data_IF_584693550252
#
_entry.id   IF_584693550252
#
_cell.length_a   1.000
_cell.length_b   1.000
_cell.length_c   1.000
_cell.angle_alpha   90.00
_cell.angle_beta   90.00
_cell.angle_gamma   90.00
#
_symmetry.space_group_name_H-M   'P 1'
#
loop_
_entity.id
_entity.type
_entity.pdbx_description
1 polymer ?
#
# COMPACT_ATOMS: atom_id res chain seq x y z
N UNK A 1 -18.83 42.35 -4.87
CA UNK A 1 -18.35 41.06 -4.41
C UNK A 1 -17.42 40.22 -5.22
N UNK A 2 -16.44 39.95 -4.79
CA UNK A 2 -14.79 40.35 -4.90
C UNK A 2 -14.78 38.73 -4.78
N UNK A 3 -14.10 38.70 -6.43
CA UNK A 3 -14.18 36.89 -6.38
C UNK A 3 -13.18 35.94 -5.72
N UNK A 4 -12.84 36.54 -4.58
CA UNK A 4 -11.98 35.36 -3.33
C UNK A 4 -13.25 35.20 -2.29
N UNK A 5 -14.30 35.48 -2.67
CA UNK A 5 -15.99 34.98 -1.79
C UNK A 5 -16.14 34.16 -2.75
N UNK A 6 -16.24 34.07 -3.93
CA UNK A 6 -16.83 33.27 -4.26
C UNK A 6 -15.79 31.95 -4.31
N UNK A 7 -15.04 32.07 -4.45
CA UNK A 7 -13.87 30.51 -4.14
C UNK A 7 -14.15 29.76 -3.35
N UNK A 8 -14.09 30.76 -1.76
CA UNK A 8 -14.28 30.16 -0.24
C UNK A 8 -15.67 29.67 -0.12
N UNK A 9 -16.85 30.28 -0.84
CA UNK A 9 -17.83 29.45 -0.83
C UNK A 9 -18.00 28.00 -1.98
N UNK A 10 -17.57 28.01 -2.90
CA UNK A 10 -17.20 26.61 -3.54
C UNK A 10 -16.91 25.32 -2.97
N UNK A 11 -15.23 25.95 -2.14
CA UNK A 11 -14.72 24.90 -1.95
C UNK A 11 -15.73 24.38 -0.59
N UNK A 12 -16.11 25.31 0.06
CA UNK A 12 -17.25 25.13 1.62
C UNK A 12 -18.20 24.12 1.02
N UNK A 13 -18.87 24.26 -0.13
CA UNK A 13 -20.09 23.61 -0.58
C UNK A 13 -19.44 22.10 -1.33
N UNK A 14 -18.29 21.99 -1.66
CA UNK A 14 -17.85 20.79 -2.23
C UNK A 14 -17.30 19.25 -0.99
N UNK A 15 -16.73 20.42 0.16
CA UNK A 15 -16.44 19.24 1.32
C UNK A 15 -17.63 19.07 1.78
N UNK A 16 -18.89 19.81 2.26
CA UNK A 16 -19.91 19.41 2.95
C UNK A 16 -21.17 18.44 2.15
N UNK A 17 -21.04 18.51 0.72
CA UNK A 17 -21.65 17.56 -0.22
C UNK A 17 -20.84 16.19 0.04
N UNK A 18 -19.79 16.17 -0.18
CA UNK A 18 -19.18 14.83 0.11
C UNK A 18 -19.27 14.02 1.60
N UNK A 19 -19.54 14.66 2.70
CA UNK A 19 -19.77 14.55 3.52
C UNK A 19 -21.16 13.86 4.12
N UNK A 20 -22.01 14.45 3.27
CA UNK A 20 -23.67 14.15 3.17
C UNK A 20 -23.49 12.75 2.21
N UNK A 21 -22.89 12.64 1.16
CA UNK A 21 -23.33 11.42 0.55
C UNK A 21 -23.29 9.99 1.26
N UNK A 22 -22.66 10.10 2.65
CA UNK A 22 -22.66 8.79 2.95
C UNK A 22 -23.77 8.39 3.45
N UNK A 23 -24.63 9.22 3.83
CA UNK A 23 -26.15 9.36 5.22
C UNK A 23 -27.27 8.87 3.96
N UNK A 24 -27.64 9.21 2.52
CA UNK A 24 -28.30 8.86 2.05
C UNK A 24 -28.38 8.07 1.06
N UNK A 25 -27.95 7.06 1.12
CA UNK A 25 -28.25 5.75 0.31
C UNK A 25 -30.09 5.02 0.78
N UNK A 26 -30.90 5.15 -0.36
CA UNK A 26 -32.58 5.04 0.07
C UNK A 26 -32.45 3.50 0.47
N UNK A 27 -33.06 2.83 1.53
CA UNK A 27 -33.26 2.17 2.06
C UNK A 27 -34.14 1.63 0.96
N UNK A 28 -33.87 0.59 0.26
CA UNK A 28 -34.66 -0.37 -0.75
C UNK A 28 -35.75 -1.31 -0.02
N UNK A 29 -36.54 -1.02 0.72
CA UNK A 29 -37.20 -2.41 1.30
C UNK A 29 -37.52 -3.77 0.12
N UNK A 30 -36.50 -4.48 1.07
CA UNK A 30 -37.00 -5.73 1.05
C UNK A 30 -36.12 -6.85 2.39
N UNK A 31 -36.74 -6.89 3.23
CA UNK A 31 -36.23 -7.29 4.44
C UNK A 31 -35.79 -9.02 3.95
N UNK A 32 -34.88 -9.04 3.18
CA UNK A 32 -33.85 -10.32 3.44
C UNK A 32 -32.89 -9.77 4.16
N UNK A 33 -32.59 -10.84 5.01
CA UNK A 33 -32.00 -11.13 6.15
C UNK A 33 -30.29 -10.19 5.43
N UNK A 34 -29.38 -9.42 5.96
CA UNK A 34 -28.37 -9.67 5.45
C UNK A 34 -27.56 -10.14 5.35
N UNK A 35 -26.63 -11.16 4.30
CA UNK A 35 -25.80 -12.55 4.40
C UNK A 35 -25.00 -12.37 5.45
N UNK A 36 -24.56 -12.34 6.50
CA UNK A 36 -23.55 -12.04 7.32
C UNK A 36 -22.32 -12.78 6.43
N UNK A 37 -21.54 -11.93 5.89
CA UNK A 37 -20.19 -12.45 5.31
C UNK A 37 -19.46 -13.09 6.38
N UNK A 38 -18.84 -14.21 6.15
CA UNK A 38 -18.28 -15.00 7.23
C UNK A 38 -16.44 -15.40 6.33
N UNK A 39 -15.69 -14.41 6.71
CA UNK A 39 -14.55 -14.65 5.94
C UNK A 39 -13.59 -15.22 6.86
N UNK A 40 -12.54 -16.17 6.03
CA UNK A 40 -11.27 -16.79 6.59
C UNK A 40 -9.77 -16.36 5.97
N UNK A 41 -9.18 -16.29 6.68
CA UNK A 41 -7.70 -15.84 5.86
C UNK A 41 -7.06 -17.43 5.15
N UNK A 42 -7.05 -17.25 3.68
CA UNK A 42 -6.06 -17.92 2.98
C UNK A 42 -4.50 -17.99 2.75
N UNK A 43 -4.50 -17.03 3.27
CA UNK A 43 -2.83 -16.65 3.55
C UNK A 43 -2.37 -15.29 3.38
N UNK A 44 -1.43 -14.94 3.74
CA UNK A 44 -0.60 -13.30 3.99
C UNK A 44 -0.13 -13.43 2.58
N UNK A 45 0.38 -12.36 1.66
CA UNK A 45 0.57 -12.30 0.58
C UNK A 45 1.80 -12.50 0.62
N UNK A 46 2.91 -12.06 1.39
CA UNK A 46 4.24 -12.59 1.26
C UNK A 46 4.52 -14.26 0.99
N UNK A 47 3.63 -15.18 1.59
CA UNK A 47 3.31 -16.65 1.25
C UNK A 47 2.82 -17.14 -0.10
N UNK A 48 2.76 -15.74 -0.74
CA UNK A 48 2.33 -16.14 -2.38
C UNK A 48 3.32 -15.32 -3.20
N UNK A 49 4.20 -14.63 -2.76
CA UNK A 49 4.60 -13.15 -3.39
C UNK A 49 5.72 -12.67 -2.46
N UNK A 50 6.54 -13.46 -2.21
CA UNK A 50 7.77 -13.08 -1.10
C UNK A 50 8.46 -12.00 -1.18
N UNK A 51 8.98 -11.08 -0.55
CA UNK A 51 10.16 -10.03 -0.69
C UNK A 51 9.64 -8.79 -1.98
N UNK A 52 7.98 -9.21 -2.15
CA UNK A 52 7.52 -7.54 -2.83
C UNK A 52 7.89 -6.60 -1.75
N UNK A 53 8.51 -5.07 -2.75
CA UNK A 53 8.26 -3.79 -2.00
C UNK A 53 6.56 -3.06 -1.80
N UNK A 54 6.20 -3.12 -0.81
CA UNK A 54 4.82 -2.75 -1.13
C UNK A 54 5.10 -1.33 -1.09
N UNK A 55 5.52 -0.56 -0.38
CA UNK A 55 5.50 0.92 0.21
C UNK A 55 6.86 1.44 -0.07
N UNK A 56 6.24 2.58 -0.30
CA UNK A 56 7.97 4.00 -1.16
C UNK A 56 8.16 4.91 -0.60
N UNK A 57 9.04 5.59 -0.45
CA UNK A 57 9.08 7.02 0.10
C UNK A 57 9.73 7.96 -1.39
N UNK A 58 8.91 8.26 -2.25
CA UNK A 58 8.78 9.53 -3.24
C UNK A 58 9.14 10.75 -2.71
N UNK A 59 9.89 11.51 -3.39
CA UNK A 59 9.85 13.05 -3.12
C UNK A 59 10.54 13.47 -4.98
N UNK A 60 9.79 14.54 -4.94
CA UNK A 60 9.42 15.64 -5.95
C UNK A 60 11.20 16.09 -6.71
N UNK A 61 11.12 15.77 -8.18
CA UNK A 61 12.75 15.62 -8.55
C UNK A 61 13.04 17.12 -8.00
N UNK A 62 12.33 18.36 -8.54
CA UNK A 62 13.02 19.24 -8.52
C UNK A 62 13.30 20.20 -6.71
N UNK A 63 12.43 19.40 -6.28
CA UNK A 63 13.04 19.23 -4.51
C UNK A 63 14.77 18.75 -4.47
N UNK A 64 14.31 17.39 -4.82
CA UNK A 64 15.46 16.77 -4.71
C UNK A 64 16.91 17.47 -5.56
N UNK A 65 16.81 17.82 -6.56
CA UNK A 65 17.93 18.33 -7.20
C UNK A 65 18.55 19.91 -6.63
N UNK A 66 17.67 20.13 -5.42
CA UNK A 66 17.72 21.92 -5.02
C UNK A 66 18.12 21.62 -3.31
N UNK A 67 17.94 20.49 -2.93
CA UNK A 67 17.22 20.68 -1.57
C UNK A 67 18.09 19.10 -1.29
N UNK A 68 18.89 18.76 -1.03
CA UNK A 68 19.68 17.17 -1.58
C UNK A 68 19.79 17.12 0.45
N UNK A 69 20.74 18.37 0.72
CA UNK A 69 20.63 18.15 2.25
C UNK A 69 19.54 18.39 3.39
N UNK A 70 18.15 19.10 2.90
CA UNK A 70 16.89 18.72 3.62
C UNK A 70 16.83 17.00 3.32
N UNK A 71 16.59 16.66 2.41
CA UNK A 71 16.06 14.77 2.08
C UNK A 71 16.95 14.31 2.77
N UNK A 72 18.31 14.32 2.85
CA UNK A 72 19.18 13.57 3.54
C UNK A 72 18.48 13.95 5.32
N UNK A 73 18.93 14.53 6.12
CA UNK A 73 18.04 14.97 6.89
C UNK A 73 16.77 14.50 7.28
N UNK A 74 15.69 14.78 6.63
CA UNK A 74 14.63 13.98 6.68
C UNK A 74 14.81 12.42 6.29
N UNK A 75 15.41 11.64 5.54
CA UNK A 75 15.94 10.91 5.79
C UNK A 75 16.46 9.93 6.91
N UNK A 76 17.36 10.87 7.90
CA UNK A 76 17.93 10.26 8.92
C UNK A 76 16.83 10.49 9.93
N UNK A 77 15.83 11.11 10.17
CA UNK A 77 14.88 11.79 11.04
C UNK A 77 13.72 10.13 10.65
N UNK A 78 13.84 10.00 9.14
CA UNK A 78 12.92 8.86 9.17
C UNK A 78 13.55 7.39 9.98
N UNK A 79 14.80 7.70 9.38
CA UNK A 79 15.28 5.97 9.72
C UNK A 79 15.36 5.82 11.27
N UNK A 80 15.57 7.19 11.94
CA UNK A 80 15.31 6.55 13.84
C UNK A 80 13.86 6.24 14.00
N UNK A 81 13.03 6.70 13.03
CA UNK A 81 11.68 6.24 13.13
C UNK A 81 11.29 4.75 13.29
N UNK A 82 12.04 4.03 11.56
CA UNK A 82 12.15 2.58 11.44
C UNK A 82 13.01 1.97 12.23
N UNK A 83 13.88 2.12 12.95
CA UNK A 83 14.96 1.57 13.76
C UNK A 83 13.66 1.55 15.51
N UNK A 84 13.21 2.33 15.61
CA UNK A 84 12.09 2.06 16.62
C UNK A 84 11.31 1.01 16.77
N UNK A 85 10.12 1.40 15.69
CA UNK A 85 9.66 0.45 15.24
C UNK A 85 10.27 -1.24 15.10
N UNK A 86 11.15 -1.46 13.98
CA UNK A 86 11.38 -2.82 14.57
C UNK A 86 12.08 -3.44 15.78
N UNK A 87 12.60 -2.09 16.38
CA UNK A 87 13.08 -2.95 17.54
C UNK A 87 11.91 -3.25 18.59
N UNK A 88 10.73 -2.08 18.34
CA UNK A 88 9.91 -2.26 19.60
C UNK A 88 8.99 -4.01 18.82
N UNK A 89 8.83 -3.94 17.86
CA UNK A 89 8.19 -5.52 17.32
C UNK A 89 8.76 -6.51 17.33
N UNK A 90 10.45 -6.55 17.46
CA UNK A 90 11.16 -7.63 17.84
C UNK A 90 11.14 -8.05 19.51
N UNK A 91 10.27 -6.87 20.44
CA UNK A 91 10.76 -7.58 21.67
C UNK A 91 9.12 -6.87 22.35
N UNK A 92 8.07 -8.16 21.90
CA UNK A 92 6.69 -7.81 22.22
C UNK A 92 6.01 -7.48 24.31
N UNK A 93 7.33 -8.00 24.67
CA UNK A 93 7.22 -7.26 26.33
C UNK A 93 7.49 -5.98 26.28
N UNK A 94 8.09 -5.35 25.47
CA UNK A 94 8.74 -4.04 26.02
C UNK A 94 7.94 -3.13 26.07
N UNK A 95 8.48 -1.54 27.10
CA UNK A 95 7.41 -0.78 27.07
C UNK A 95 7.24 0.28 26.00
N UNK A 96 8.26 0.22 24.99
CA UNK A 96 8.00 0.68 23.32
C UNK A 96 7.17 -0.20 22.77
N UNK A 97 6.87 -1.70 22.47
CA UNK A 97 6.15 -1.74 21.96
C UNK A 97 4.23 -1.80 22.54
N UNK A 98 4.83 -1.31 23.40
CA UNK A 98 3.37 -0.85 24.40
C UNK A 98 3.10 0.30 24.43
N UNK A 99 3.75 1.09 23.74
CA UNK A 99 3.85 2.64 23.31
C UNK A 99 3.20 2.18 22.06
N UNK A 100 4.17 1.64 20.94
CA UNK A 100 3.67 1.63 19.76
C UNK A 100 2.28 1.05 19.33
N UNK A 101 1.89 -0.08 20.01
CA UNK A 101 0.64 -0.06 20.07
C UNK A 101 -0.17 0.92 19.90
N UNK A 102 -0.44 1.36 21.81
CA UNK A 102 -1.25 2.25 21.85
C UNK A 102 -1.30 3.41 20.80
N UNK A 103 0.10 3.75 20.27
CA UNK A 103 0.10 5.00 19.18
C UNK A 103 -0.26 4.55 18.07
N UNK A 104 -0.17 3.60 17.83
CA UNK A 104 -0.88 3.29 16.03
C UNK A 104 -2.14 2.93 16.41
N UNK A 105 -3.14 3.10 17.07
CA UNK A 105 -4.59 3.22 17.09
C UNK A 105 -4.79 4.80 17.13
N UNK A 106 -3.95 5.66 17.89
CA UNK A 106 -4.25 6.90 17.57
C UNK A 106 -4.53 7.29 16.18
N UNK A 107 -3.30 6.76 15.41
CA UNK A 107 -3.27 7.44 13.87
C UNK A 107 -3.91 6.47 12.69
N UNK A 108 -4.83 5.01 13.57
CA UNK A 108 -5.53 4.44 12.95
C UNK A 108 -6.91 4.04 13.97
N UNK A 109 -7.72 5.12 14.10
CA UNK A 109 -8.86 4.93 15.17
C UNK A 109 -9.98 3.80 14.62
N UNK A 110 -9.89 3.48 15.95
CA UNK A 110 -11.07 2.16 16.09
C UNK A 110 -10.69 0.81 16.24
N UNK A 111 -8.92 0.23 16.19
CA UNK A 111 -8.33 -0.66 15.90
C UNK A 111 -8.55 -1.41 17.53
N UNK A 112 -8.64 -2.18 17.86
CA UNK A 112 -8.58 -3.39 18.90
C UNK A 112 -6.81 -3.42 19.08
N UNK A 113 -6.43 -3.78 20.58
CA UNK A 113 -5.08 -4.08 20.12
C UNK A 113 -4.58 -5.43 19.65
N UNK A 114 -5.60 -6.11 19.57
CA UNK A 114 -5.07 -8.00 18.77
C UNK A 114 -4.98 -7.26 17.31
N UNK A 115 -6.10 -6.15 16.87
CA UNK A 115 -5.48 -6.26 15.73
C UNK A 115 -4.47 -5.14 15.17
N UNK A 116 -4.26 -4.36 15.90
CA UNK A 116 -2.80 -3.46 15.54
C UNK A 116 -1.86 -4.42 16.14
N UNK A 117 -1.57 -5.57 16.72
CA UNK A 117 -0.61 -6.36 17.75
C UNK A 117 -0.25 -7.16 15.94
N UNK A 118 -1.52 -7.84 15.34
CA UNK A 118 -1.62 -8.70 14.30
C UNK A 118 -1.01 -7.79 13.03
N UNK A 119 -1.32 -6.76 12.73
CA UNK A 119 -1.02 -5.81 11.58
C UNK A 119 0.71 -5.36 11.32
N UNK A 120 0.93 -4.81 13.04
CA UNK A 120 2.55 -4.77 13.15
C UNK A 120 3.28 -5.73 12.66
N UNK A 121 2.42 -6.97 13.07
CA UNK A 121 3.26 -8.25 12.93
C UNK A 121 3.81 -8.97 11.60
N UNK A 122 2.72 -8.59 10.75
CA UNK A 122 2.48 -9.08 9.51
C UNK A 122 3.00 -7.92 8.45
N UNK A 123 3.88 -6.82 9.19
CA UNK A 123 4.66 -6.08 8.39
C UNK A 123 6.28 -5.96 8.10
N UNK A 124 6.76 -5.90 7.32
CA UNK A 124 8.45 -6.38 7.27
C UNK A 124 8.70 -4.99 7.06
N UNK A 125 9.08 -4.02 8.26
CA UNK A 125 9.79 -2.59 8.42
C UNK A 125 11.35 -2.71 7.58
N UNK A 126 11.53 -2.65 6.57
CA UNK A 126 12.84 -2.76 6.03
C UNK A 126 13.70 -1.16 6.49
N UNK A 127 14.58 -1.76 6.32
CA UNK A 127 16.04 -1.02 6.93
C UNK A 127 16.26 -1.62 8.26
N UNK A 128 15.98 -2.32 9.45
CA UNK A 128 15.98 -2.51 10.42
C UNK A 128 17.20 -3.10 10.85
N UNK A 129 17.20 -4.58 10.54
CA UNK A 129 18.58 -5.49 9.66
C UNK A 129 18.87 -5.60 8.52
N UNK A 130 19.21 -4.58 7.76
CA UNK A 130 19.50 -4.31 6.72
C UNK A 130 21.24 -4.02 7.42
N UNK A 131 21.86 -5.21 8.23
CA UNK A 131 23.09 -5.00 8.54
C UNK A 131 24.19 -5.32 7.58
N UNK A 132 23.52 -5.60 6.20
CA UNK A 132 24.83 -5.42 5.23
C UNK A 132 24.91 -4.38 4.37
N UNK A 133 23.64 -2.87 4.59
CA UNK A 133 23.57 -1.85 3.71
C UNK A 133 23.30 -2.08 2.31
N UNK A 134 22.77 -2.87 2.12
CA UNK A 134 21.85 -3.44 0.37
C UNK A 134 20.44 -2.73 0.36
N UNK A 135 20.86 -1.47 0.28
CA UNK A 135 19.73 -0.59 -0.27
C UNK A 135 19.48 -0.77 -1.64
N UNK A 136 20.18 -1.28 -2.48
CA UNK A 136 20.56 -1.62 -4.18
C UNK A 136 19.17 -2.45 -4.18
N UNK A 137 18.52 -2.76 -3.61
CA UNK A 137 17.47 -4.15 -3.92
C UNK A 137 16.06 -3.47 -4.48
N UNK A 138 15.96 -2.18 -4.37
CA UNK A 138 15.10 -1.31 -4.59
C UNK A 138 15.00 -0.60 -5.82
N UNK A 139 16.16 -0.70 -6.46
CA UNK A 139 16.07 -0.69 -7.86
C UNK A 139 16.01 -2.18 -8.57
N UNK A 140 16.40 -3.17 -8.30
CA UNK A 140 16.12 -4.23 -8.79
C UNK A 140 14.13 -4.82 -8.74
N UNK A 141 13.44 -5.07 -7.33
CA UNK A 141 12.26 -4.95 -7.02
C UNK A 141 11.52 -3.73 -8.12
N UNK A 142 12.38 -2.76 -8.10
CA UNK A 142 11.12 -1.59 -9.64
C UNK A 142 11.40 -1.95 -10.42
N UNK A 143 12.39 -2.79 -11.19
CA UNK A 143 12.79 -3.39 -12.73
C UNK A 143 11.39 -4.88 -12.72
N UNK A 144 11.40 -5.25 -11.76
CA UNK A 144 10.79 -6.37 -11.35
C UNK A 144 9.26 -6.00 -11.95
N UNK A 145 8.98 -5.15 -10.51
CA UNK A 145 7.15 -4.78 -11.06
C UNK A 145 7.18 -4.13 -11.86
N UNK A 146 7.88 -3.32 -12.84
CA UNK A 146 7.70 -3.10 -14.22
C UNK A 146 7.36 -4.21 -15.39
N UNK A 147 8.09 -5.22 -15.46
CA UNK A 147 7.67 -6.15 -15.79
C UNK A 147 6.59 -6.69 -15.60
N UNK A 148 6.14 -6.97 -13.79
CA UNK A 148 4.60 -7.89 -13.62
C UNK A 148 3.84 -6.83 -14.07
N UNK A 149 3.77 -5.45 -13.94
CA UNK A 149 2.90 -4.51 -14.40
C UNK A 149 2.68 -4.70 -15.47
N UNK A 150 3.49 -4.89 -16.59
CA UNK A 150 3.39 -4.96 -18.41
C UNK A 150 3.00 -6.69 -18.34
N UNK A 151 3.09 -7.50 -18.12
CA UNK A 151 2.65 -8.61 -18.09
C UNK A 151 1.27 -8.70 -17.54
N UNK A 152 0.89 -7.86 -17.12
CA UNK A 152 -0.78 -7.79 -16.32
C UNK A 152 -1.29 -6.74 -17.33
N UNK A 153 -0.85 -5.39 -18.37
CA UNK A 153 -1.27 -4.69 -18.89
C UNK A 153 -1.97 -3.60 -18.38
N UNK A 154 -1.12 -3.27 -16.91
CA UNK A 154 -1.35 -2.30 -16.03
C UNK A 154 -0.81 -0.60 -16.89
N UNK A 155 0.28 -0.91 -17.62
CA UNK A 155 1.14 0.06 -18.08
C UNK A 155 0.47 0.59 -19.63
N UNK A 156 0.22 1.86 -19.91
CA UNK A 156 -0.49 2.20 -20.79
C UNK A 156 0.88 2.56 -21.99
N UNK A 157 2.13 3.10 -21.53
CA UNK A 157 3.23 3.12 -21.92
C UNK A 157 4.49 2.19 -21.72
N UNK A 158 5.07 1.48 -23.65
CA UNK A 158 6.66 0.64 -23.22
C UNK A 158 7.15 0.85 -22.20
N UNK A 159 7.82 0.04 -21.78
CA UNK A 159 9.39 0.32 -21.04
C UNK A 159 10.12 -0.30 -21.35
N UNK A 160 10.92 -0.12 -22.69
CA UNK A 160 11.75 -1.01 -23.25
C UNK A 160 12.89 -1.83 -22.53
N UNK A 161 13.51 -1.17 -21.45
CA UNK A 161 14.09 -1.31 -20.42
C UNK A 161 14.06 -0.95 -18.94
N UNK A 162 13.13 -2.21 -18.75
CA UNK A 162 12.98 -2.07 -16.92
C UNK A 162 14.02 -1.53 -16.13
N UNK A 163 15.30 -2.02 -16.31
CA UNK A 163 16.57 -2.25 -15.18
C UNK A 163 17.06 -0.65 -15.62
N UNK A 164 17.14 -0.25 -16.42
CA UNK A 164 17.40 1.64 -16.75
C UNK A 164 16.71 2.21 -16.52
N UNK A 165 15.35 2.27 -17.07
CA UNK A 165 14.13 3.19 -16.29
C UNK A 165 13.84 2.81 -14.48
N UNK A 166 14.61 1.61 -14.10
CA UNK A 166 14.44 1.76 -12.51
C UNK A 166 15.89 2.82 -11.85
N UNK A 167 16.94 2.61 -12.82
CA UNK A 167 18.31 3.32 -12.34
C UNK A 167 17.70 4.54 -12.73
N UNK A 168 17.02 5.07 -13.38
CA UNK A 168 16.81 6.57 -12.97
C UNK A 168 15.78 7.32 -12.47
N UNK A 169 15.10 5.81 -12.01
CA UNK A 169 13.73 5.98 -10.70
C UNK A 169 13.79 6.27 -9.32
N UNK A 170 14.74 5.59 -9.11
CA UNK A 170 15.33 5.28 -7.67
C UNK A 170 16.76 6.07 -7.65
N UNK A 171 16.74 6.49 -6.56
CA UNK A 171 17.85 7.32 -6.20
C UNK A 171 17.90 7.05 -4.38
N UNK A 172 18.51 6.26 -3.66
CA UNK A 172 18.79 5.31 -2.28
C UNK A 172 19.89 6.32 -1.84
N UNK A 173 20.59 6.55 -2.56
CA UNK A 173 21.96 7.66 -2.29
C UNK A 173 21.34 8.59 -1.22
N UNK A 174 20.46 9.31 -0.97
CA UNK A 174 20.11 10.45 -0.09
C UNK A 174 20.08 9.37 0.94
N UNK A 175 19.52 8.16 1.29
CA UNK A 175 19.53 7.26 2.68
C UNK A 175 20.79 6.69 2.96
N UNK A 176 21.14 6.50 2.10
CA UNK A 176 22.70 5.81 2.34
C UNK A 176 23.76 6.87 3.17
N UNK A 177 23.76 8.42 2.14
CA UNK A 177 24.05 9.11 2.65
C UNK A 177 23.34 9.67 4.28
N UNK A 178 22.33 9.80 4.38
CA UNK A 178 21.39 10.03 5.62
C UNK A 178 22.32 9.13 6.91
N UNK A 179 22.24 7.64 6.60
CA UNK A 179 22.54 6.62 7.51
C UNK A 179 24.05 6.77 8.18
N UNK A 180 25.06 7.18 6.79
CA UNK A 180 26.59 7.09 7.33
C UNK A 180 26.50 8.17 7.84
N UNK A 181 25.70 9.87 7.71
CA UNK A 181 26.80 11.13 8.29
C UNK A 181 25.11 11.74 9.31
N UNK A 182 24.77 10.53 9.90
CA UNK A 182 23.41 11.19 11.19
C UNK A 182 24.02 12.22 12.06
N UNK A 183 25.13 11.99 12.38
CA UNK A 183 26.15 13.05 13.13
C UNK A 183 26.10 14.84 12.72
N UNK A 184 26.63 14.45 11.67
CA UNK A 184 26.65 15.46 11.26
C UNK A 184 25.51 16.64 10.28
N UNK A 185 24.21 15.75 10.34
CA UNK A 185 22.90 16.38 9.96
C UNK A 185 22.40 17.34 10.79
N UNK A 186 22.84 16.45 12.73
CA UNK A 186 22.19 17.20 13.83
C UNK A 186 22.19 18.97 13.64
N UNK A 187 21.22 19.16 14.50
CA UNK A 187 21.69 20.78 14.85
C UNK A 187 21.87 21.90 13.73
N UNK A 188 20.93 21.30 12.92
CA UNK A 188 20.79 22.33 11.82
C UNK A 188 19.51 23.48 12.21
N UNK A 189 19.67 24.37 11.03
CA UNK A 189 18.44 25.32 11.08
C UNK A 189 17.22 24.52 10.90
N UNK A 190 16.14 25.00 11.76
CA UNK A 190 14.78 24.06 10.86
C UNK A 190 14.10 24.55 9.72
N UNK A 191 13.69 23.77 8.81
CA UNK A 191 12.95 23.85 8.03
C UNK A 191 11.45 22.85 7.68
N UNK A 192 10.67 23.26 7.28
CA UNK A 192 9.31 22.75 7.05
C UNK A 192 9.25 21.91 5.68
N UNK A 193 9.14 20.74 6.05
CA UNK A 193 8.41 20.23 4.78
C UNK A 193 6.96 18.97 5.05
N UNK A 194 6.42 19.77 3.92
CA UNK A 194 4.94 18.94 3.09
C UNK A 194 5.40 17.47 2.87
N UNK A 195 4.79 16.63 4.05
CA UNK A 195 4.63 15.21 3.64
C UNK A 195 3.37 14.46 3.41
N UNK A 196 3.21 13.88 2.32
CA UNK A 196 1.83 13.19 1.74
C UNK A 196 2.14 12.06 2.28
N UNK A 197 0.91 11.71 3.50
CA UNK A 197 0.38 10.03 3.53
C UNK A 197 -0.88 9.54 3.90
N UNK A 198 -1.13 8.23 3.53
CA UNK A 198 -2.56 7.62 3.76
C UNK A 198 -3.21 7.52 4.63
N UNK A 199 -4.19 8.41 4.88
CA UNK A 199 -4.87 7.81 6.00
C UNK A 199 -5.47 6.57 6.29
N UNK A 200 -4.95 6.62 8.01
CA UNK A 200 -5.48 5.25 8.89
C UNK A 200 -4.53 4.30 8.11
N UNK A 201 -3.29 4.27 7.62
CA UNK A 201 -2.42 3.39 7.31
C UNK A 201 -1.54 2.96 7.78
N UNK A 202 -1.47 2.18 8.28
CA UNK A 202 -0.49 1.71 9.41
C UNK A 202 1.05 0.93 8.96
N UNK A 203 1.20 0.79 7.70
CA UNK A 203 2.91 0.77 6.59
C UNK A 203 3.43 2.08 7.06
N UNK A 204 2.74 3.43 7.19
CA UNK A 204 3.45 4.19 6.92
C UNK A 204 3.95 4.51 9.12
N UNK A 205 3.89 4.11 9.70
CA UNK A 205 3.40 4.28 11.10
C UNK A 205 4.93 4.84 11.78
N UNK A 206 5.77 4.42 11.14
CA UNK A 206 7.43 4.69 11.27
C UNK A 206 7.22 6.54 11.46
N UNK A 207 7.25 7.17 9.95
CA UNK A 207 7.07 8.39 9.85
C UNK A 207 6.47 9.18 10.87
N UNK A 208 5.47 8.82 11.46
CA UNK A 208 4.43 8.85 12.53
C UNK A 208 5.41 8.84 14.04
N UNK A 209 5.61 7.62 14.06
CA UNK A 209 6.69 7.48 15.32
C UNK A 209 8.23 8.71 15.18
N UNK A 210 8.61 8.90 14.49
CA UNK A 210 9.73 9.56 14.08
C UNK A 210 9.24 11.07 14.32
N UNK A 211 7.99 11.97 14.08
CA UNK A 211 7.35 13.19 14.45
C UNK A 211 6.96 13.06 15.66
N UNK A 212 6.47 11.94 16.21
CA UNK A 212 5.63 12.25 17.57
C UNK A 212 6.95 11.94 18.67
N UNK A 213 7.99 11.12 18.88
CA UNK A 213 9.44 10.63 19.27
C UNK A 213 10.39 11.93 19.25
N UNK A 214 10.41 13.09 18.41
CA UNK A 214 10.73 14.20 18.09
C UNK A 214 12.15 14.15 16.90
N UNK A 215 12.11 12.80 16.68
CA UNK A 215 13.53 12.42 16.04
C UNK A 215 13.72 13.80 14.33
N UNK A 216 13.04 13.88 13.92
CA UNK A 216 12.90 15.12 12.99
C UNK A 216 13.44 16.03 13.41
N UNK A 217 12.97 16.74 14.85
CA UNK A 217 13.48 18.08 15.63
C UNK A 217 14.95 17.85 15.78
N UNK A 218 15.37 16.58 15.61
CA UNK A 218 17.15 16.38 15.71
C UNK A 218 18.21 17.25 14.61
N UNK A 219 17.52 16.36 13.58
CA UNK A 219 17.49 17.25 12.47
C UNK A 219 17.50 18.27 11.71
N UNK A 220 16.91 19.48 12.32
CA UNK A 220 15.84 20.66 12.35
C UNK A 220 14.84 20.73 11.01
N UNK A 221 14.01 19.27 10.97
CA UNK A 221 13.09 19.11 10.12
C UNK A 221 11.93 19.27 10.80
N UNK A 222 10.89 20.12 10.35
CA UNK A 222 9.40 20.13 10.60
C UNK A 222 8.54 19.54 9.82
N UNK A 223 7.99 18.99 10.08
CA UNK A 223 6.66 18.15 9.11
C UNK A 223 5.56 18.83 9.41
N UNK A 224 4.73 18.63 7.92
CA UNK A 224 3.73 18.98 8.03
C UNK A 224 2.68 18.23 7.30
N UNK A 225 1.97 17.08 7.77
CA UNK A 225 0.99 16.26 7.13
C UNK A 225 0.27 16.58 5.87
N UNK A 226 0.39 16.21 5.37
CA UNK A 226 -0.88 16.24 4.14
C UNK A 226 -1.81 14.70 3.76
N UNK A 227 -3.11 14.96 4.20
CA UNK A 227 -3.29 13.47 4.14
C UNK A 227 -4.52 12.98 2.96
N UNK A 228 -3.98 11.73 2.47
CA UNK A 228 -4.49 11.78 0.91
C UNK A 228 -5.44 10.09 1.44
N UNK A 229 -6.32 9.88 0.80
CA UNK A 229 -7.55 8.39 0.72
C UNK A 229 -6.38 7.46 -0.01
N UNK A 230 -5.53 7.72 -0.75
CA UNK A 230 -4.89 6.49 -1.20
C UNK A 230 -3.65 7.29 -1.65
N UNK A 231 -2.59 6.26 -2.66
CA UNK A 231 -1.66 6.73 -3.31
C UNK A 231 -2.05 7.18 -4.67
N UNK A 232 -3.03 7.21 -5.02
CA UNK A 232 -2.98 8.44 -6.22
C UNK A 232 -3.06 9.75 -6.04
N UNK A 233 -3.94 9.65 -4.87
CA UNK A 233 -3.90 11.31 -3.96
C UNK A 233 -2.53 11.79 -4.12
N UNK A 234 -1.80 10.87 -3.32
CA UNK A 234 -0.53 11.66 -2.80
C UNK A 234 0.30 11.84 -4.21
N UNK A 235 0.04 11.29 -5.57
CA UNK A 235 0.95 11.21 -6.59
C UNK A 235 1.02 12.74 -7.26
N UNK A 236 -0.68 12.88 -7.31
CA UNK A 236 -1.54 13.84 -7.50
C UNK A 236 -0.90 15.42 -6.80
N UNK A 237 -0.73 15.23 -5.43
CA UNK A 237 -0.49 15.94 -4.66
C UNK A 237 1.27 16.45 -4.80
N UNK A 238 1.98 15.18 -5.24
CA UNK A 238 3.70 15.30 -6.02
C UNK A 238 3.75 16.02 -7.18
N UNK A 239 3.15 15.70 -8.29
CA UNK A 239 2.94 16.49 -9.47
C UNK A 239 2.43 18.05 -9.34
N UNK A 240 1.50 18.07 -8.81
CA UNK A 240 1.17 19.45 -8.48
C UNK A 240 2.19 20.59 -7.54
N UNK A 241 2.63 20.02 -7.15
CA UNK A 241 3.78 20.46 -5.95
C UNK A 241 3.80 20.90 -4.40
N UNK A 242 1.82 20.52 -4.22
CA UNK A 242 1.68 20.72 -2.81
C UNK A 242 1.62 19.88 -2.00
N UNK A 243 3.12 18.86 -2.17
CA UNK A 243 3.95 18.39 -1.05
C UNK A 243 5.09 17.92 -1.67
N UNK A 244 5.96 18.00 -1.03
CA UNK A 244 8.11 17.53 -1.68
C UNK A 244 7.97 16.31 -1.54
N UNK A 245 7.36 15.07 -0.74
CA UNK A 245 7.70 14.04 0.14
C UNK A 245 6.19 12.78 0.12
N UNK A 246 6.49 12.08 -0.68
CA UNK A 246 5.18 11.14 -0.66
C UNK A 246 5.32 9.74 -0.39
N UNK A 247 4.52 9.44 0.90
CA UNK A 247 4.87 7.54 1.21
C UNK A 247 3.25 6.98 0.41
N UNK A 248 3.83 6.22 -0.70
CA UNK A 248 2.86 5.58 -0.95
C UNK A 248 3.04 4.52 -1.64
N UNK A 249 1.84 3.37 -2.11
CA UNK A 249 2.70 2.14 -2.51
C UNK A 249 3.37 1.92 -4.13
N UNK A 250 4.32 1.28 -4.00
CA UNK A 250 4.96 0.90 -5.05
C UNK A 250 4.43 0.81 -6.27
N UNK A 251 3.39 0.31 -6.69
CA UNK A 251 2.43 -0.24 -8.11
C UNK A 251 1.99 1.49 -8.34
N UNK A 252 1.36 2.05 -7.81
CA UNK A 252 0.45 3.32 -7.80
C UNK A 252 1.81 4.31 -8.21
N UNK A 253 2.87 4.74 -7.83
CA UNK A 253 4.03 5.12 -8.21
C UNK A 253 4.92 4.54 -9.20
N UNK A 254 4.62 3.92 -9.70
CA UNK A 254 5.64 3.16 -10.71
C UNK A 254 4.87 3.72 -12.11
N UNK A 255 3.34 2.98 -11.66
CA UNK A 255 2.54 3.27 -13.18
C UNK A 255 1.99 4.51 -13.70
N UNK A 256 2.21 5.74 -12.47
CA UNK A 256 2.25 6.61 -12.73
C UNK A 256 3.33 7.50 -13.44
N UNK A 257 4.67 7.51 -13.22
CA UNK A 257 6.13 7.57 -13.44
C UNK A 257 5.91 7.12 -15.36
N UNK A 258 5.54 5.66 -15.42
CA UNK A 258 5.72 5.29 -16.76
C UNK A 258 4.49 5.61 -17.74
N UNK A 259 3.20 5.84 -17.06
CA UNK A 259 2.36 6.63 -18.15
C UNK A 259 2.15 8.01 -18.45
N UNK A 260 2.85 8.65 -17.65
CA UNK A 260 3.30 10.61 -17.72
C UNK A 260 4.25 10.27 -18.71
N UNK A 261 5.38 9.05 -18.64
CA UNK A 261 6.33 9.52 -19.63
C UNK A 261 7.25 10.20 -19.12
N UNK A 262 7.84 10.52 -17.81
CA UNK A 262 8.94 11.14 -17.45
C UNK A 262 10.03 11.11 -17.14
N UNK A 263 10.57 9.67 -17.72
CA UNK A 263 11.52 9.12 -17.68
C UNK A 263 11.65 8.40 -19.50
N UNK A 264 13.17 8.64 -20.07
CA UNK A 264 13.26 8.01 -21.28
C UNK A 264 14.85 7.43 -20.76
N UNK A 265 15.04 6.99 -21.99
CA UNK A 265 16.44 6.45 -22.33
C UNK A 265 17.79 7.18 -21.88
N UNK A 266 17.53 8.42 -21.46
CA UNK A 266 18.36 9.91 -21.17
C UNK A 266 18.17 10.13 -19.66
N UNK A 267 17.19 9.61 -19.54
CA UNK A 267 17.00 10.11 -17.80
C UNK A 267 15.70 10.47 -17.51
N UNK A 268 15.60 11.27 -16.68
CA UNK A 268 14.35 12.63 -15.76
C UNK A 268 14.36 13.57 -16.80
N UNK A 269 12.67 14.23 -17.45
CA UNK A 269 12.97 14.97 -18.15
C UNK A 269 12.13 16.15 -17.57
N UNK A 270 11.45 15.73 -16.18
CA UNK A 270 10.37 17.05 -15.98
C UNK A 270 10.70 16.99 -14.42
N UNK A 271 11.25 18.49 -14.34
CA UNK A 271 11.01 18.84 -12.66
C UNK A 271 9.77 18.27 -11.95
N UNK A 272 8.65 18.00 -12.50
CA UNK A 272 7.52 17.46 -11.64
C UNK A 272 7.22 16.79 -11.45
N UNK A 273 8.36 15.93 -12.12
CA UNK A 273 8.48 13.86 -11.90
C UNK A 273 9.01 13.88 -10.48
N UNK A 274 9.24 12.47 -10.03
CA UNK A 274 9.41 12.48 -8.45
C UNK A 274 10.30 11.19 -8.70
N UNK A 275 11.14 10.65 -7.69
CA UNK A 275 12.03 9.62 -7.53
C UNK A 275 11.94 8.75 -5.90
N UNK A 276 11.84 7.35 -6.57
CA UNK A 276 11.74 7.08 -4.85
C UNK A 276 13.48 7.03 -4.50
N UNK A 277 13.20 7.56 -3.06
CA UNK A 277 14.38 7.26 -2.46
C UNK A 277 14.28 6.48 -1.16
N UNK A 278 13.59 5.75 -1.02
CA UNK A 278 13.26 4.69 -0.02
C UNK A 278 12.06 3.91 -0.10
N UNK A 279 12.70 2.32 0.10
CA UNK A 279 11.91 1.72 0.73
C UNK A 279 11.08 2.30 1.89
N UNK A 280 9.63 1.67 1.92
CA UNK A 280 8.68 1.97 3.82
C UNK A 280 8.81 0.87 4.44
N UNK A 281 7.97 -0.68 3.41
CA UNK A 281 8.19 -1.92 3.88
C UNK A 281 8.02 -2.74 2.43
N UNK A 282 7.87 -4.08 3.02
CA UNK A 282 7.43 -5.02 2.17
C UNK A 282 6.16 -5.72 3.04
N UNK A 283 5.58 -6.18 2.75
CA UNK A 283 4.50 -7.12 2.81
C UNK A 283 3.33 -6.44 3.38
N UNK A 284 2.47 -7.15 4.44
CA UNK A 284 1.48 -6.10 5.16
C UNK A 284 -0.11 -6.26 4.68
N UNK A 285 -0.05 -7.33 3.81
CA UNK A 285 -1.62 -7.47 3.07
C UNK A 285 -1.58 -9.11 3.07
N UNK A 286 -3.08 -9.20 3.41
CA UNK A 286 -3.62 -11.01 3.38
C UNK A 286 -4.78 -11.00 2.33
N UNK A 287 -4.86 -12.28 2.11
CA UNK A 287 -6.10 -12.78 1.18
C UNK A 287 -7.52 -13.35 2.06
N UNK A 288 -8.17 -12.95 1.65
CA UNK A 288 -9.19 -13.60 2.69
C UNK A 288 -10.40 -14.37 1.50
N UNK A 289 -11.17 -14.76 1.76
CA UNK A 289 -12.44 -15.83 1.21
C UNK A 289 -13.37 -16.05 2.16
N UNK A 290 -14.86 -16.22 1.46
CA UNK A 290 -15.69 -16.24 2.16
C UNK A 290 -15.94 -17.82 2.33
N UNK A 291 -16.25 -17.92 3.91
CA UNK A 291 -16.26 -19.82 4.13
C UNK A 291 -17.61 -20.28 3.27
N UNK A 292 -18.51 -19.66 2.85
CA UNK A 292 -19.28 -20.17 1.99
C UNK A 292 -19.10 -20.72 0.34
N UNK A 293 -18.19 -20.14 0.35
CA UNK A 293 -17.77 -20.79 -1.08
C UNK A 293 -16.84 -22.11 -1.01
N UNK A 294 -16.17 -22.38 0.07
CA UNK A 294 -15.73 -23.41 0.58
C UNK A 294 -15.92 -25.13 0.64
N UNK A 295 -15.04 -26.01 0.36
CA UNK A 295 -15.93 -27.21 0.35
C UNK A 295 -15.48 -28.08 1.68
N UNK A 296 -14.91 -27.33 2.16
CA UNK A 296 -14.23 -27.93 4.06
C UNK A 296 -13.38 -27.05 3.87
N UNK A 297 -14.02 -25.88 5.09
CA UNK A 297 -13.43 -24.98 6.12
C UNK A 297 -12.80 -25.67 7.17
N UNK A 298 -12.62 -27.16 7.26
CA UNK A 298 -11.69 -27.40 8.39
C UNK A 298 -10.56 -27.80 7.74
N UNK A 299 -9.93 -27.93 6.31
CA UNK A 299 -9.14 -28.43 5.43
C UNK A 299 -7.82 -27.55 6.45
N UNK A 300 -6.46 -28.60 5.92
CA UNK A 300 -5.29 -27.63 6.42
C UNK A 300 -4.81 -26.84 4.85
N UNK A 301 -5.80 -26.99 4.24
CA UNK A 301 -5.30 -25.91 2.72
C UNK A 301 -6.86 -25.72 2.51
N UNK A 302 -7.40 -24.87 2.36
CA UNK A 302 -8.83 -24.42 2.11
C UNK A 302 -9.20 -25.10 0.26
N UNK A 303 -10.02 -25.83 0.44
CA UNK A 303 -10.25 -26.35 -1.09
C UNK A 303 -11.86 -25.84 -1.64
N UNK A 304 -12.03 -25.78 -3.33
CA UNK A 304 -13.17 -25.43 -3.57
C UNK A 304 -13.06 -26.27 -4.60
N UNK A 305 -14.26 -26.67 -5.48
CA UNK A 305 -14.75 -27.69 -6.23
C UNK A 305 -13.84 -28.37 -6.43
N UNK A 306 -13.86 -29.45 -5.19
CA UNK A 306 -12.54 -30.71 -5.10
C UNK A 306 -11.36 -30.18 -5.39
N UNK A 307 -11.03 -29.04 -5.26
CA UNK A 307 -9.13 -28.59 -5.71
C UNK A 307 -9.03 -27.62 -4.33
N UNK A 308 -7.76 -27.44 -3.98
CA UNK A 308 -7.05 -26.43 -3.25
C UNK A 308 -7.03 -25.48 -4.14
N UNK A 309 -6.74 -24.22 -3.12
CA UNK A 309 -6.48 -23.19 -3.51
C UNK A 309 -5.39 -22.84 -3.95
N UNK A 310 -3.86 -23.36 -3.00
CA UNK A 310 -2.75 -23.44 -3.47
C UNK A 310 -2.09 -24.82 -3.34
N UNK A 311 -0.80 -25.15 -3.54
CA UNK A 311 0.03 -26.07 -2.82
C UNK A 311 1.18 -25.88 -1.68
N UNK A 312 1.61 -26.17 -0.57
CA UNK A 312 2.62 -25.73 -0.33
C UNK A 312 4.17 -26.45 -0.32
N UNK A 313 5.34 -25.32 -0.67
CA UNK A 313 6.37 -25.88 -1.02
C UNK A 313 7.48 -25.25 -0.80
N UNK A 314 8.40 -25.52 0.59
CA UNK A 314 9.43 -25.05 1.77
C UNK A 314 8.69 -23.44 2.28
N UNK A 315 7.58 -23.89 2.68
CA UNK A 315 6.70 -22.66 3.29
C UNK A 315 6.48 -21.49 2.60
N UNK A 316 6.52 -21.31 1.21
CA UNK A 316 5.61 -20.55 0.05
C UNK A 316 4.61 -21.45 -0.48
N UNK A 317 3.98 -20.74 -0.55
CA UNK A 317 2.26 -21.48 -1.40
C UNK A 317 2.49 -20.73 -2.97
N UNK A 318 2.66 -21.98 -3.42
CA UNK A 318 2.28 -21.99 -5.12
C UNK A 318 0.95 -22.51 -5.44
N UNK A 319 0.58 -21.69 -6.93
CA UNK A 319 -0.13 -21.45 -7.70
C UNK A 319 0.06 -21.77 -8.78
N UNK A 320 -0.48 -22.86 -9.74
CA UNK A 320 -0.38 -23.25 -11.12
C UNK A 320 -2.25 -23.64 -11.13
N UNK A 321 -2.19 -24.20 -12.46
CA UNK A 321 -2.74 -24.27 -13.58
C UNK A 321 -3.91 -25.54 -12.75
N UNK A 322 -2.82 -26.32 -12.04
CA UNK A 322 -3.92 -27.19 -11.22
C UNK A 322 -5.09 -26.78 -10.62
N UNK A 323 -5.21 -25.61 -9.72
CA UNK A 323 -5.77 -24.87 -8.90
C UNK A 323 -6.51 -23.62 -9.39
N UNK A 324 -7.07 -23.99 -10.72
CA UNK A 324 -7.88 -22.87 -11.34
C UNK A 324 -8.95 -23.01 -10.99
N UNK A 325 -9.32 -24.43 -10.76
CA UNK A 325 -10.61 -24.49 -10.77
C UNK A 325 -11.28 -24.11 -9.38
N UNK A 326 -10.38 -24.17 -8.42
CA UNK A 326 -10.72 -22.96 -6.84
C UNK A 326 -10.70 -21.71 -7.67
N UNK A 327 -10.49 -21.11 -7.99
CA UNK A 327 -10.24 -19.79 -8.15
C UNK A 327 -11.54 -19.14 -8.95
N UNK A 328 -11.51 -20.22 -10.23
CA UNK A 328 -12.16 -19.76 -11.43
C UNK A 328 -13.68 -19.66 -10.89
N UNK A 329 -14.36 -18.18 -11.64
CA UNK A 329 -15.53 -18.23 -11.03
C UNK A 329 -15.67 -17.29 -9.89
N UNK A 330 -14.87 -17.12 -9.10
CA UNK A 330 -15.10 -16.04 -7.86
C UNK A 330 -14.77 -14.41 -8.48
N UNK A 331 -15.47 -14.19 -7.31
CA UNK A 331 -15.74 -12.58 -7.62
C UNK A 331 -14.66 -11.98 -6.19
N UNK A 332 -13.28 -11.20 -6.64
CA UNK A 332 -12.24 -10.79 -5.64
C UNK A 332 -12.46 -8.91 -5.49
N UNK A 333 -12.73 -8.87 -4.02
CA UNK A 333 -12.36 -7.43 -3.87
C UNK A 333 -11.06 -7.20 -3.75
N UNK A 334 -10.78 -5.73 -4.16
CA UNK A 334 -9.63 -5.15 -4.71
C UNK A 334 -9.42 -3.44 -4.18
N UNK A 335 -8.61 -2.52 -3.32
CA UNK A 335 -8.79 -1.04 -3.72
C UNK A 335 -8.94 -0.40 -4.48
N UNK A 336 -8.38 -0.87 -5.52
CA UNK A 336 -7.77 0.16 -6.87
C UNK A 336 -7.17 -0.94 -7.89
N UNK A 337 -7.46 -0.15 -9.28
CA UNK A 337 -6.72 -1.16 -10.19
C UNK A 337 -5.14 -0.36 -10.37
N UNK A 338 -4.54 0.37 -9.42
CA UNK A 338 -3.57 0.30 -9.14
C UNK A 338 -2.40 -0.04 -8.23
N UNK A 339 -3.40 -0.68 -7.59
CA UNK A 339 -2.85 -0.81 -5.78
C UNK A 339 -2.10 -2.21 -6.15
N UNK A 340 -1.09 -2.47 -5.17
CA UNK A 340 -0.18 -4.06 -5.21
C UNK A 340 -1.25 -4.93 -5.17
N UNK A 341 -2.50 -5.14 -4.39
CA UNK A 341 -3.36 -6.09 -4.21
C UNK A 341 -4.38 -6.32 -5.42
N UNK A 342 -4.36 -5.49 -6.13
CA UNK A 342 -4.91 -5.71 -7.25
C UNK A 342 -4.35 -5.97 -8.70
N UNK A 343 -3.12 -6.54 -8.37
CA UNK A 343 -2.04 -6.30 -9.43
C UNK A 343 -1.70 -8.10 -9.19
N UNK A 344 -1.50 -8.19 -7.66
CA UNK A 344 -1.21 -9.55 -7.50
C UNK A 344 -2.51 -10.61 -7.57
N UNK A 345 -3.72 -10.00 -7.83
CA UNK A 345 -5.20 -10.78 -8.29
C UNK A 345 -4.98 -11.11 -10.08
N UNK A 346 -4.27 -9.92 -10.77
CA UNK A 346 -3.93 -10.35 -11.97
C UNK A 346 -2.57 -11.84 -12.00
N UNK A 347 -1.36 -11.62 -11.36
CA UNK A 347 -1.10 -12.66 -11.25
C UNK A 347 -1.15 -13.57 -11.19
N UNK A 348 -1.92 -13.87 -10.45
CA UNK A 348 -2.46 -14.85 -9.56
C UNK A 348 -3.14 -16.13 -10.55
N UNK A 349 -4.16 -15.27 -11.18
CA UNK A 349 -5.07 -15.13 -12.49
C UNK A 349 -3.68 -15.65 -13.56
N UNK A 350 -3.06 -15.09 -14.06
CA UNK A 350 -2.36 -15.10 -15.02
C UNK A 350 -1.36 -16.98 -14.64
N UNK A 351 -0.82 -17.08 -13.46
CA UNK A 351 0.04 -18.56 -12.89
C UNK A 351 -1.19 -19.63 -13.20
N UNK A 352 -2.38 -18.82 -13.22
CA UNK A 352 -3.37 -20.42 -13.00
C UNK A 352 -3.94 -20.78 -14.62
N UNK A 353 -3.41 -19.48 -15.42
CA UNK A 353 -4.10 -19.51 -17.06
C UNK A 353 -5.66 -19.47 -16.40
N UNK A 354 -6.29 -18.56 -15.89
CA UNK A 354 -7.18 -18.11 -15.95
C UNK A 354 -7.62 -16.46 -16.71
N UNK A 355 -8.74 -16.00 -17.40
CA UNK A 355 -8.73 -14.69 -17.47
C UNK A 355 -9.16 -13.74 -16.32
N UNK A 356 -9.14 -12.41 -17.01
CA UNK A 356 -9.72 -11.45 -15.65
C UNK A 356 -10.42 -10.93 -16.01
N UNK A 357 -11.59 -9.96 -15.57
CA UNK A 357 -12.74 -9.00 -15.86
C UNK A 357 -13.30 -8.63 -14.60
N UNK A 358 -13.46 -7.40 -14.80
CA UNK A 358 -14.29 -6.98 -13.90
C UNK A 358 -15.53 -7.21 -14.10
N UNK A 359 -16.30 -7.76 -12.42
CA UNK A 359 -17.20 -7.98 -12.29
C UNK A 359 -19.10 -7.30 -12.38
N UNK A 360 -19.38 -7.50 -12.89
CA UNK A 360 -20.87 -6.78 -13.74
C UNK A 360 -21.79 -7.51 -12.43
N UNK A 361 -22.39 -6.27 -11.27
CA UNK A 361 -23.25 -7.31 -10.83
C UNK A 361 -24.75 -8.25 -11.86
N UNK A 362 -25.17 -9.29 -11.01
CA UNK A 362 -25.66 -10.00 -11.42
C UNK A 362 -25.40 -10.79 -12.85
N UNK A 363 -24.48 -10.99 -13.61
CA UNK A 363 -23.68 -11.83 -14.02
C UNK A 363 -23.71 -12.91 -13.47
N UNK A 364 -23.49 -14.12 -14.58
CA UNK A 364 -23.06 -15.31 -13.65
C UNK A 364 -21.53 -15.87 -14.45
N UNK A 365 -20.44 -15.67 -13.17
CA UNK A 365 -19.58 -15.97 -13.49
C UNK A 365 -18.95 -17.10 -13.88
N UNK A 366 -17.99 -16.92 -15.00
CA UNK A 366 -17.43 -17.81 -16.00
C UNK A 366 -16.25 -18.66 -15.11
N UNK A 367 -16.43 -20.25 -15.63
CA UNK A 367 -15.58 -20.93 -14.93
C UNK A 367 -13.86 -20.84 -15.12
N UNK A 368 -13.42 -20.31 -16.29
CA UNK A 368 -12.32 -19.64 -17.00
C UNK A 368 -11.88 -18.47 -16.39
N UNK A 369 -12.73 -17.53 -15.73
CA UNK A 369 -12.20 -16.12 -15.23
C UNK A 369 -11.95 -16.24 -13.54
N UNK A 370 -11.14 -15.26 -13.45
CA UNK A 370 -11.37 -14.56 -12.07
C UNK A 370 -11.86 -13.11 -12.18
N UNK A 371 -13.42 -12.90 -11.83
CA UNK A 371 -13.28 -11.65 -11.53
C UNK A 371 -13.06 -10.76 -10.54
N UNK A 372 -12.78 -9.29 -10.61
CA UNK A 372 -12.42 -8.20 -9.81
C UNK A 372 -13.67 -7.60 -9.47
N UNK A 373 -13.84 -6.79 -8.30
CA UNK A 373 -14.56 -5.00 -7.93
C UNK A 373 -13.29 -4.63 -7.52
N UNK A 374 -13.15 -3.25 -7.38
CA UNK A 374 -13.06 -2.41 -7.09
C UNK A 374 -13.37 -1.74 -5.98
N UNK A 375 -12.37 -0.70 -5.60
CA UNK A 375 -13.24 0.59 -4.56
C UNK A 375 -13.40 0.50 -3.61
N UNK A 376 -12.77 -1.59 -3.00
CA UNK A 376 -13.10 -1.81 -1.35
C UNK A 376 -11.45 -1.38 -0.95
N UNK A 377 -11.37 -0.48 -0.65
CA UNK A 377 -10.64 -0.07 0.52
C UNK A 377 -10.39 0.10 1.84
N UNK A 378 -11.86 0.01 2.52
CA UNK A 378 -11.83 -0.32 3.88
C UNK A 378 -13.08 -1.09 4.05
N UNK A 379 -12.60 -2.14 5.76
CA UNK A 379 -13.65 -3.35 5.65
C UNK A 379 -14.71 -3.54 6.03
N UNK A 380 -15.57 -2.23 5.83
CA UNK A 380 -17.29 -2.17 6.08
C UNK A 380 -17.53 -1.85 4.67
N UNK A 381 -16.33 -1.19 3.76
CA UNK A 381 -17.02 -1.71 1.99
C UNK A 381 -17.30 -2.73 2.04
N UNK A 382 -16.33 -3.45 2.52
CA UNK A 382 -15.86 -5.17 1.77
C UNK A 382 -16.73 -6.09 2.78
N UNK A 383 -17.14 -6.06 4.09
CA UNK A 383 -18.19 -6.84 4.48
C UNK A 383 -19.95 -6.77 3.97
N UNK A 384 -20.05 -5.15 4.00
CA UNK A 384 -21.11 -5.13 2.87
C UNK A 384 -21.54 -5.56 1.53
N UNK A 385 -20.38 -5.89 1.15
CA UNK A 385 -20.38 -6.22 -0.31
C UNK A 385 -20.77 -7.33 -0.77
N UNK A 386 -22.29 -7.69 -0.88
CA UNK A 386 -22.46 -9.05 -1.13
C UNK A 386 -22.30 -9.98 -2.49
N UNK A 387 -21.82 -9.22 -3.12
CA UNK A 387 -20.94 -9.84 -4.83
C UNK A 387 -19.58 -10.63 -4.94
N UNK A 388 -18.77 -9.73 -3.43
CA UNK A 388 -17.48 -10.78 -3.56
C UNK A 388 -17.65 -11.77 -2.79
N UNK A 389 -16.52 -12.60 -3.30
CA UNK A 389 -16.36 -13.92 -2.52
C UNK A 389 -14.69 -14.29 -1.99
N UNK A 390 -14.55 -13.13 -1.78
CA UNK A 390 -13.35 -12.81 -1.76
C UNK A 390 -11.76 -11.72 -1.89
N UNK A 391 -10.77 -11.30 -1.32
CA UNK A 391 -10.30 -10.45 -2.24
C UNK A 391 -8.97 -10.25 -1.50
N UNK A 392 -7.85 -9.31 -1.73
CA UNK A 392 -6.55 -8.73 -1.37
C UNK A 392 -6.78 -7.21 -0.35
N UNK A 393 -6.31 -7.49 0.44
CA UNK A 393 -6.52 -6.08 1.25
C UNK A 393 -5.27 -5.80 2.05
N UNK A 394 -5.19 -4.54 2.62
CA UNK A 394 -3.86 -4.58 3.22
C UNK A 394 -3.87 -3.88 4.80
N UNK A 395 -2.87 -4.29 5.57
CA UNK A 395 -3.59 -4.04 7.60
C UNK A 395 -3.11 -2.66 7.26
N UNK A 396 -4.63 -2.31 8.46
CA UNK A 396 -5.15 -3.27 9.41
C UNK A 396 -6.75 -3.38 8.53
N UNK A 397 -7.01 -2.88 7.68
CA UNK A 397 -8.02 -3.35 6.99
C UNK A 397 -8.26 -5.39 7.42
N UNK A 398 -7.15 -5.54 6.45
CA UNK A 398 -7.21 -7.49 6.45
C UNK A 398 -7.79 -7.93 7.84
N UNK A 399 -7.29 -7.66 8.97
CA UNK A 399 -7.22 -8.23 10.12
C UNK A 399 -9.00 -7.55 10.64
N UNK A 400 -9.41 -6.75 10.31
CA UNK A 400 -10.74 -6.55 10.31
C UNK A 400 -11.81 -7.55 9.32
N UNK A 401 -11.31 -7.46 8.67
CA UNK A 401 -12.02 -8.45 7.49
C UNK A 401 -12.39 -9.80 8.01
N UNK A 402 -10.86 -10.19 8.92
CA UNK A 402 -11.09 -11.72 9.46
C UNK A 402 -12.04 -11.81 10.88
N UNK A 403 -11.64 -10.77 11.61
CA UNK A 403 -12.52 -10.50 12.58
C UNK A 403 -14.03 -9.95 13.17
N UNK A 404 -14.23 -8.89 11.97
CA UNK A 404 -15.67 -8.61 12.17
C UNK A 404 -16.64 -8.88 10.71
N UNK A 405 -16.47 -9.71 10.49
CA UNK A 405 -16.85 -10.65 9.41
C UNK A 405 -17.82 -12.19 9.92
#
# INVERSE_FOLDING_TARGET
>A
MDNKTIIAAVVVVVIVVAAIAIVAMPKGGNDEPAVEKDYIELGLTNNFFPDHTCCVIAANYGFLTNNAEQMERFLAGYYEGVQFVANAVADESSEDYKWLVDFSKTKVPGLTDLETKNALANIAYLYADDTDGDLSGLTEDIASLIGGLKEVGALTKDVADPEAFAGYYVDDSYLQYAIENKESLKGKSPVTLEVAVITGDIHQIAVHVAGSKGYFNEYGIKIEFAQAANGGGIVTSLLNGDCKIGFLGAPPATINMVNNGFIDSTGIKDNKAYQLVSRVNSEGSGIYIDKSVLDNVNSTIPMRNGVQFYSVDGGKYIVSKDNAKAWGGLVMGTPGTSSIQHIQILQLAKQMGLKTAMYTVGETPAADTLYYVTNLAAYQQIISDVSINGGIIWEPQFQRVIQEA
#
